data_IF_314731125624
#
_entry.id   IF_314731125624
#
_cell.length_a   1.000
_cell.length_b   1.000
_cell.length_c   1.000
_cell.angle_alpha   90.00
_cell.angle_beta   90.00
_cell.angle_gamma   90.00
#
_symmetry.space_group_name_H-M   'P 1'
#
loop_
_entity.id
_entity.type
_entity.pdbx_description
1 polymer ?
#
# COMPACT_ATOMS: atom_id res chain seq x y z
N UNK A 1 -10.35 -15.57 -15.00
CA UNK A 1 -10.83 -14.28 -15.43
C UNK A 1 -11.06 -14.08 -13.51
N UNK A 2 -11.64 -14.82 -12.51
CA UNK A 2 -11.84 -14.12 -11.02
C UNK A 2 -10.62 -13.90 -10.33
N UNK A 3 -9.37 -14.53 -10.52
CA UNK A 3 -8.17 -14.10 -9.93
C UNK A 3 -7.91 -12.52 -10.66
N UNK A 4 -8.09 -11.95 -11.24
CA UNK A 4 -7.97 -11.15 -12.12
C UNK A 4 -8.54 -9.84 -11.12
N UNK A 5 -9.98 -10.24 -11.20
CA UNK A 5 -10.83 -9.21 -10.49
C UNK A 5 -10.33 -9.04 -8.86
N UNK A 6 -9.79 -10.48 -8.42
CA UNK A 6 -9.31 -10.15 -7.06
C UNK A 6 -7.91 -8.92 -6.85
N UNK A 7 -7.13 -9.42 -7.88
CA UNK A 7 -5.97 -8.35 -7.86
C UNK A 7 -6.04 -6.83 -8.32
N UNK A 8 -7.22 -7.22 -9.04
CA UNK A 8 -7.44 -5.36 -9.56
C UNK A 8 -7.79 -4.88 -8.16
N UNK A 9 -9.06 -5.30 -7.28
CA UNK A 9 -9.69 -5.21 -6.22
C UNK A 9 -8.88 -4.85 -4.91
N UNK A 10 -8.02 -5.34 -5.14
CA UNK A 10 -6.92 -5.53 -3.68
C UNK A 10 -5.83 -4.18 -4.14
N UNK A 11 -5.14 -4.78 -5.30
CA UNK A 11 -4.42 -3.62 -5.49
C UNK A 11 -5.16 -2.01 -6.14
N UNK A 12 -6.51 -2.11 -5.95
CA UNK A 12 -7.24 -0.63 -6.18
C UNK A 12 -7.15 -0.22 -5.11
N UNK A 13 -7.65 -1.07 -4.25
CA UNK A 13 -8.01 -0.51 -2.47
C UNK A 13 -6.26 0.19 -2.05
N UNK A 14 -5.70 -0.72 -2.27
CA UNK A 14 -4.17 -0.31 -1.91
C UNK A 14 -3.69 0.99 -2.32
N UNK A 15 -4.08 1.26 -3.44
CA UNK A 15 -3.81 2.66 -4.27
C UNK A 15 -4.84 3.70 -3.40
N UNK A 16 -6.14 3.18 -3.41
CA UNK A 16 -6.82 4.28 -2.63
C UNK A 16 -6.01 4.76 -1.29
N UNK A 17 -5.61 3.80 -0.78
CA UNK A 17 -5.43 3.98 0.86
C UNK A 17 -3.86 4.94 1.01
N UNK A 18 -3.01 4.21 0.05
CA UNK A 18 -1.83 4.91 -0.15
C UNK A 18 -1.39 6.26 -0.94
N UNK A 19 -2.94 6.81 -1.77
CA UNK A 19 -3.34 7.87 -2.29
C UNK A 19 -4.04 8.72 -0.65
N UNK A 20 -4.46 8.74 -0.17
CA UNK A 20 -5.11 9.11 1.25
C UNK A 20 -3.69 9.13 2.21
N UNK A 21 -2.96 8.25 2.42
CA UNK A 21 -1.64 8.71 3.38
C UNK A 21 -0.43 9.40 2.47
N UNK A 22 -0.20 9.60 1.24
CA UNK A 22 0.32 10.24 0.79
C UNK A 22 -0.22 12.15 0.79
N UNK A 23 -1.49 11.94 0.06
CA UNK A 23 -2.20 13.18 0.54
C UNK A 23 -1.92 14.00 1.67
N UNK A 24 -2.60 13.12 2.69
CA UNK A 24 -2.85 13.43 4.14
C UNK A 24 -1.35 13.96 4.78
N UNK A 25 -0.02 13.17 4.17
CA UNK A 25 1.28 13.36 5.19
C UNK A 25 2.18 14.77 4.23
N UNK A 26 2.22 14.46 2.87
CA UNK A 26 2.57 15.60 1.95
C UNK A 26 2.01 17.00 2.11
N UNK A 27 0.31 16.85 2.40
CA UNK A 27 -0.34 18.20 2.49
C UNK A 27 -0.62 18.84 3.91
N UNK A 28 0.44 17.65 4.88
CA UNK A 28 0.11 18.22 6.18
C UNK A 28 0.04 19.23 6.52
N UNK A 29 -0.58 19.86 7.53
CA UNK A 29 -1.05 21.34 7.98
C UNK A 29 -0.70 21.01 9.99
N UNK A 30 0.20 19.92 10.21
CA UNK A 30 0.24 19.57 11.65
C UNK A 30 1.42 20.74 12.18
N UNK A 31 1.79 20.56 12.98
CA UNK A 31 3.14 21.93 14.25
C UNK A 31 4.22 21.31 13.15
N UNK A 32 5.53 22.22 13.26
CA UNK A 32 6.40 22.21 11.86
C UNK A 32 7.09 20.99 12.72
N UNK A 33 7.20 20.50 13.99
CA UNK A 33 7.84 19.29 14.61
C UNK A 33 7.18 18.16 14.35
N UNK A 34 6.00 18.10 13.89
CA UNK A 34 5.47 16.71 13.64
C UNK A 34 5.06 16.24 12.65
N UNK A 35 5.38 17.43 11.84
CA UNK A 35 5.10 17.65 10.12
C UNK A 35 6.21 17.00 9.69
N UNK A 36 7.17 16.64 9.51
CA UNK A 36 8.07 16.12 9.67
C UNK A 36 8.00 14.42 9.34
N UNK A 37 7.43 14.11 10.65
CA UNK A 37 7.30 12.72 10.76
C UNK A 37 5.81 12.34 9.88
N UNK A 38 5.16 13.54 9.66
CA UNK A 38 3.85 12.97 8.51
C UNK A 38 4.50 12.91 7.21
N UNK A 39 5.66 13.69 6.59
CA UNK A 39 5.91 13.87 5.37
C UNK A 39 6.91 12.45 5.34
N UNK A 40 7.97 11.70 6.17
CA UNK A 40 8.32 10.48 6.26
C UNK A 40 7.33 9.26 6.54
N UNK A 41 6.28 9.57 7.20
CA UNK A 41 5.29 8.52 6.98
C UNK A 41 4.83 8.35 5.65
N UNK A 42 4.57 9.79 4.93
CA UNK A 42 3.90 9.59 3.34
C UNK A 42 5.02 9.50 2.77
N UNK A 43 6.33 9.36 3.07
CA UNK A 43 7.03 8.86 2.07
C UNK A 43 7.69 7.31 1.60
N UNK A 44 7.85 7.24 3.09
CA UNK A 44 7.36 5.44 3.33
C UNK A 44 6.86 4.54 2.76
N UNK A 45 4.89 5.66 3.30
CA UNK A 45 4.00 4.46 2.19
C UNK A 45 4.03 4.61 0.70
N UNK A 46 4.92 5.83 0.10
CA UNK A 46 4.85 5.55 -1.11
C UNK A 46 5.87 5.10 -1.92
N UNK A 47 7.12 4.80 -1.02
CA UNK A 47 8.35 3.50 -1.51
C UNK A 47 7.42 2.31 -1.23
N UNK A 48 6.55 1.75 -0.66
CA UNK A 48 6.17 0.98 -0.14
C UNK A 48 4.93 0.39 -1.54
N UNK A 49 4.51 1.22 -1.40
CA UNK A 49 3.44 1.06 -2.79
C UNK A 49 4.24 0.88 -4.40
N UNK A 50 4.55 1.75 -4.33
CA UNK A 50 5.30 1.78 -5.92
C UNK A 50 6.55 0.60 -5.93
N UNK A 51 6.85 -0.08 -5.13
CA UNK A 51 7.77 -1.31 -4.94
C UNK A 51 6.80 -2.55 -5.06
N UNK A 52 5.50 -2.30 -4.11
CA UNK A 52 4.91 -3.61 -4.56
C UNK A 52 3.47 -3.65 -5.02
N UNK A 53 2.96 -2.32 -5.02
CA UNK A 53 1.13 -2.16 -5.20
C UNK A 53 1.04 -1.69 -6.64
N UNK A 54 1.99 -1.13 -7.15
CA UNK A 54 2.15 -0.56 -8.51
C UNK A 54 2.40 -1.87 -9.34
N UNK A 55 3.26 -2.63 -8.96
CA UNK A 55 3.68 -3.54 -10.61
C UNK A 55 2.97 -4.29 -10.31
N UNK A 56 2.21 -4.71 -8.88
CA UNK A 56 0.99 -6.15 -9.01
C UNK A 56 -0.04 -4.80 -10.10
N UNK A 57 -0.84 -3.87 -9.85
CA UNK A 57 -1.56 -3.28 -10.76
C UNK A 57 -1.04 -3.39 -12.26
N UNK A 58 0.00 -3.13 -12.59
CA UNK A 58 0.54 -3.34 -13.86
C UNK A 58 0.20 -4.75 -14.66
N UNK A 59 1.22 -5.49 -13.61
CA UNK A 59 0.44 -6.82 -13.94
C UNK A 59 -0.62 -7.67 -14.29
N UNK A 60 -1.79 -7.19 -13.32
CA UNK A 60 -2.77 -7.11 -13.52
C UNK A 60 -3.70 -7.22 -14.19
N UNK A 61 -3.46 -5.50 -14.81
CA UNK A 61 -4.18 -4.92 -15.92
C UNK A 61 -3.41 -5.58 -17.31
N UNK A 62 -2.40 -6.22 -17.07
CA UNK A 62 -1.44 -6.79 -18.09
C UNK A 62 -1.83 -8.13 -18.58
N UNK A 63 -2.94 -8.44 -17.54
CA UNK A 63 -3.33 -10.28 -17.56
C UNK A 63 -2.11 -11.03 -17.37
N UNK A 64 -0.71 -10.61 -16.89
CA UNK A 64 0.63 -11.46 -17.23
C UNK A 64 0.81 -11.78 -15.90
N UNK A 65 1.39 -12.74 -15.28
CA UNK A 65 2.08 -13.16 -14.44
C UNK A 65 0.81 -13.14 -12.91
N UNK A 66 -0.01 -13.51 -13.37
CA UNK A 66 -0.96 -13.21 -11.91
C UNK A 66 -0.93 -14.02 -10.72
N UNK A 67 0.03 -14.98 -10.39
CA UNK A 67 0.09 -15.78 -9.03
C UNK A 67 1.20 -14.83 -8.95
N UNK A 68 2.40 -13.94 -9.69
CA UNK A 68 2.90 -12.62 -9.09
C UNK A 68 2.43 -11.71 -8.79
N UNK A 69 1.38 -11.04 -9.44
CA UNK A 69 0.66 -10.40 -8.63
C UNK A 69 0.03 -10.26 -8.00
N UNK A 70 -0.78 -11.27 -7.47
CA UNK A 70 -1.43 -11.56 -6.16
C UNK A 70 -0.15 -11.96 -4.95
N UNK A 71 0.55 -12.24 -5.03
CA UNK A 71 1.57 -12.36 -3.76
C UNK A 71 2.05 -10.71 -3.88
N UNK A 72 2.26 -10.05 -4.85
CA UNK A 72 2.71 -8.67 -4.98
C UNK A 72 1.64 -8.00 -3.95
N UNK A 73 0.38 -7.97 -4.21
CA UNK A 73 -0.79 -6.86 -3.86
C UNK A 73 -1.12 -7.62 -1.81
N UNK A 74 -0.89 -8.83 -1.75
CA UNK A 74 -0.93 -9.61 -0.49
C UNK A 74 0.07 -9.08 0.70
N UNK A 75 1.41 -8.58 0.01
CA UNK A 75 2.52 -8.51 0.69
C UNK A 75 2.27 -7.12 1.67
N UNK A 76 1.81 -6.10 1.54
CA UNK A 76 1.39 -5.12 2.48
C UNK A 76 0.50 -5.27 3.31
N UNK A 77 -0.49 -5.77 2.98
CA UNK A 77 -1.60 -6.98 3.59
C UNK A 77 -1.12 -7.85 4.67
N UNK A 78 -0.29 -8.39 4.22
CA UNK A 78 0.32 -9.75 5.28
C UNK A 78 1.09 -9.01 6.57
N UNK A 79 1.67 -7.44 6.16
CA UNK A 79 3.08 -7.09 6.73
C UNK A 79 1.88 -6.20 8.03
N UNK A 80 1.33 -5.72 7.17
CA UNK A 80 -0.23 -4.87 7.98
C UNK A 80 -0.78 -5.37 9.24
N UNK A 81 -1.20 -6.72 8.75
CA UNK A 81 -2.03 -7.97 9.99
C UNK A 81 -0.88 -8.38 11.03
N UNK A 82 0.00 -8.71 10.21
CA UNK A 82 1.45 -9.52 11.40
C UNK A 82 1.53 -8.03 12.16
N UNK A 83 1.82 -7.20 11.65
CA UNK A 83 2.42 -5.68 12.78
C UNK A 83 1.70 -5.82 13.97
N UNK A 84 -0.13 -5.56 13.32
CA UNK A 84 -1.11 -5.47 14.21
C UNK A 84 -1.71 -6.23 15.16
N UNK A 85 -1.04 -7.67 14.66
CA UNK A 85 -0.90 -9.35 15.94
C UNK A 85 -0.02 -9.40 16.47
N UNK A 86 1.38 -8.91 16.28
CA UNK A 86 2.33 -8.77 17.35
C UNK A 86 2.38 -6.77 18.06
N UNK A 87 2.25 -6.18 17.68
CA UNK A 87 2.08 -4.75 18.43
C UNK A 87 0.76 -4.59 19.26
N UNK A 88 -0.13 -5.23 18.72
CA UNK A 88 -1.48 -5.42 19.55
C UNK A 88 -1.93 -6.43 20.83
N UNK A 89 -0.72 -7.19 20.76
CA UNK A 89 -0.69 -8.32 21.96
C UNK A 89 0.35 -7.40 23.49
N UNK A 90 0.78 -6.50 23.36
CA UNK A 90 1.34 -5.97 24.17
C UNK A 90 0.14 -4.52 24.82
#
# INVERSE_FOLDING_TARGET
>A
MRLRGVVLAIGGAEALLWLLVAANGLLSRSDPATRGLDTAAALIATGIFAVSGLPALVLAFKNRGLRFAFVLALLPVVTLVVAILVWGAF
#
